data_IF_412391950040
#
_entry.id   IF_412391950040
#
_cell.length_a   1.000
_cell.length_b   1.000
_cell.length_c   1.000
_cell.angle_alpha   90.00
_cell.angle_beta   90.00
_cell.angle_gamma   90.00
#
_symmetry.space_group_name_H-M   'P 1'
#
loop_
_entity.id
_entity.type
_entity.pdbx_description
1 polymer ?
#
# COMPACT_ATOMS: atom_id res chain seq x y z
N UNK A 1 -19.32 22.81 10.10
CA UNK A 1 -19.11 23.01 8.71
C UNK A 1 -17.19 22.66 7.94
N UNK A 2 -17.06 24.08 8.86
CA UNK A 2 -15.85 24.46 8.43
C UNK A 2 -14.86 23.88 9.07
N UNK A 3 -14.75 23.40 10.30
CA UNK A 3 -14.30 22.62 10.98
C UNK A 3 -14.09 21.09 10.50
N UNK A 4 -15.06 20.17 10.16
CA UNK A 4 -15.22 19.39 9.37
C UNK A 4 -13.99 18.98 8.29
N UNK A 5 -14.23 20.51 7.36
CA UNK A 5 -13.95 20.51 6.32
C UNK A 5 -12.29 20.60 6.55
N UNK A 6 -11.64 21.36 6.56
CA UNK A 6 -10.40 21.53 7.92
C UNK A 6 -9.77 20.36 7.79
N UNK A 7 -10.47 19.51 9.36
CA UNK A 7 -10.23 17.80 9.12
C UNK A 7 -9.98 17.42 8.09
N UNK A 8 -10.81 16.89 7.65
CA UNK A 8 -10.68 16.51 5.79
C UNK A 8 -9.56 16.51 5.02
N UNK A 9 -9.21 17.83 5.03
CA UNK A 9 -8.16 18.26 4.37
C UNK A 9 -6.43 18.23 5.02
N UNK A 10 -6.32 17.92 6.59
CA UNK A 10 -5.23 17.21 7.12
C UNK A 10 -5.30 16.49 6.57
N UNK A 11 -6.01 15.33 6.82
CA UNK A 11 -6.17 14.30 6.56
C UNK A 11 -6.13 13.31 5.08
N UNK A 12 -6.47 14.40 4.31
CA UNK A 12 -6.10 14.12 2.72
C UNK A 12 -5.01 14.39 2.35
N UNK A 13 -4.19 15.94 3.37
CA UNK A 13 -2.50 16.28 2.58
C UNK A 13 -1.34 15.03 3.15
N UNK A 14 -1.89 14.91 4.31
CA UNK A 14 -1.53 13.60 5.04
C UNK A 14 -1.02 11.95 4.46
N UNK A 15 -2.37 11.61 3.39
CA UNK A 15 -2.59 10.16 2.80
C UNK A 15 -1.55 11.06 1.57
N UNK A 16 -2.29 11.88 0.73
CA UNK A 16 -1.36 12.35 -0.27
C UNK A 16 0.14 12.17 0.00
N UNK A 17 0.67 12.50 0.71
CA UNK A 17 2.37 12.68 1.45
C UNK A 17 2.74 11.47 1.25
N UNK A 18 2.43 10.67 1.74
CA UNK A 18 2.72 9.05 1.28
C UNK A 18 2.12 8.15 0.57
N UNK A 19 1.34 8.50 -0.27
CA UNK A 19 1.39 8.36 -1.85
C UNK A 19 2.04 8.86 -2.91
N UNK A 20 2.77 10.28 -2.68
CA UNK A 20 3.61 10.51 -3.14
C UNK A 20 5.08 9.93 -3.03
N UNK A 21 5.01 9.86 -1.65
CA UNK A 21 6.43 9.34 -1.85
C UNK A 21 6.59 7.79 -2.03
N UNK A 22 5.34 6.81 -1.95
CA UNK A 22 5.42 5.50 -2.12
C UNK A 22 5.62 4.88 -3.93
N UNK A 23 4.89 6.20 -5.19
CA UNK A 23 5.51 5.94 -6.17
C UNK A 23 6.48 6.74 -6.90
N UNK A 24 6.58 8.05 -5.98
CA UNK A 24 8.29 8.58 -6.59
C UNK A 24 9.57 7.73 -6.56
N UNK A 25 9.43 6.51 -5.63
CA UNK A 25 10.68 6.12 -5.59
C UNK A 25 10.89 5.14 -6.35
N UNK A 26 9.08 4.32 -7.23
CA UNK A 26 9.61 3.73 -7.59
C UNK A 26 10.77 3.73 -9.20
N UNK A 27 10.22 4.79 -9.62
CA UNK A 27 10.87 5.29 -10.49
C UNK A 27 11.83 6.10 -10.55
N UNK A 28 12.72 6.72 -9.51
CA UNK A 28 13.79 7.10 -9.54
C UNK A 28 14.83 5.63 -9.11
N UNK A 29 14.19 4.69 -8.36
CA UNK A 29 15.13 3.32 -8.23
C UNK A 29 16.42 2.96 -9.37
N UNK A 30 16.16 3.27 -10.61
CA UNK A 30 17.52 3.11 -11.56
C UNK A 30 18.67 4.02 -10.83
N UNK A 31 17.86 5.19 -11.33
CA UNK A 31 19.41 6.21 -11.32
C UNK A 31 19.74 5.86 -9.76
N UNK A 32 19.15 5.94 -8.61
CA UNK A 32 19.71 5.69 -7.02
C UNK A 32 20.72 4.86 -7.13
N UNK A 33 20.37 3.34 -7.87
CA UNK A 33 21.58 2.14 -8.05
C UNK A 33 22.60 2.35 -8.55
N UNK A 34 22.50 3.36 -9.39
CA UNK A 34 23.56 3.60 -10.76
C UNK A 34 24.23 4.55 -9.98
N UNK A 35 23.77 5.58 -9.04
CA UNK A 35 24.76 6.68 -8.74
C UNK A 35 25.35 6.35 -7.60
N UNK A 36 24.85 5.81 -6.54
CA UNK A 36 25.09 4.86 -5.31
C UNK A 36 25.96 3.50 -5.60
N UNK A 37 26.18 3.19 -6.18
CA UNK A 37 26.97 2.14 -6.72
C UNK A 37 26.37 0.59 -5.98
N UNK A 38 24.99 0.85 -6.34
CA UNK A 38 24.22 -0.44 -5.53
C UNK A 38 24.24 -1.24 -6.23
N UNK A 39 24.25 -2.98 -5.41
CA UNK A 39 23.49 -4.09 -6.13
C UNK A 39 22.08 -3.91 -6.16
N UNK A 40 21.46 -5.04 -7.09
CA UNK A 40 20.27 -5.09 -7.26
C UNK A 40 19.35 -5.36 -6.28
N UNK A 41 19.91 -6.35 -5.16
CA UNK A 41 19.21 -6.67 -4.14
C UNK A 41 19.03 -5.23 -3.03
N UNK A 42 20.71 -4.30 -2.80
CA UNK A 42 20.15 -3.47 -1.91
C UNK A 42 19.41 -2.08 -2.39
N UNK A 43 19.02 -1.71 -3.82
CA UNK A 43 18.38 -1.71 -4.62
C UNK A 43 16.70 -1.60 -4.12
N UNK A 44 16.46 -2.95 -4.24
CA UNK A 44 15.13 -3.66 -3.91
C UNK A 44 14.92 -3.16 -2.36
N UNK A 45 15.96 -3.25 -1.22
CA UNK A 45 15.41 -3.08 0.30
C UNK A 45 15.07 -1.69 0.55
N UNK A 46 15.82 -0.58 -0.31
CA UNK A 46 14.85 0.69 -0.19
C UNK A 46 13.52 0.61 -0.20
N UNK A 47 12.77 -0.36 -1.41
CA UNK A 47 11.15 -0.22 -1.36
C UNK A 47 10.77 -1.59 -0.19
N UNK A 48 11.33 -2.22 0.02
CA UNK A 48 11.03 -3.77 1.11
C UNK A 48 10.96 -3.26 2.40
N UNK A 49 12.12 -2.60 2.86
CA UNK A 49 12.43 -2.17 4.33
C UNK A 49 11.28 -0.79 4.76
N UNK A 50 10.72 0.04 3.56
CA UNK A 50 9.24 0.80 3.80
C UNK A 50 8.22 -0.11 4.07
N UNK A 51 8.05 -0.53 3.51
CA UNK A 51 6.80 -1.50 3.36
C UNK A 51 6.71 -2.61 4.25
N UNK A 52 7.86 -3.19 4.96
CA UNK A 52 8.31 -4.18 6.32
C UNK A 52 8.17 -3.42 7.14
N UNK A 53 8.58 -2.07 7.72
CA UNK A 53 8.02 -1.04 8.78
C UNK A 53 6.81 -1.06 9.10
N UNK A 54 6.01 -0.90 8.14
CA UNK A 54 5.01 -0.60 7.99
C UNK A 54 3.51 -1.27 8.30
N UNK A 55 4.56 -2.81 7.61
CA UNK A 55 3.53 -3.68 7.83
C UNK A 55 3.32 -4.14 8.61
N UNK A 56 4.80 -4.16 9.98
CA UNK A 56 5.08 -4.38 11.46
C UNK A 56 4.36 -3.66 12.20
N UNK A 57 4.52 -2.48 11.71
CA UNK A 57 4.46 -0.95 12.38
C UNK A 57 2.97 -0.79 12.83
N UNK A 58 2.06 -0.89 11.77
CA UNK A 58 0.92 -0.04 11.72
C UNK A 58 -0.06 -0.51 12.84
N UNK A 59 -0.17 -1.56 13.23
CA UNK A 59 -1.13 -2.42 13.92
C UNK A 59 -0.85 -1.48 15.37
N UNK A 60 0.25 -1.87 15.80
CA UNK A 60 0.86 -1.54 17.37
C UNK A 60 0.67 0.37 17.15
N UNK A 61 0.95 1.04 16.46
CA UNK A 61 1.33 2.39 16.35
C UNK A 61 -0.08 3.09 16.23
N UNK A 62 -1.26 2.30 15.84
CA UNK A 62 -2.42 2.46 16.13
C UNK A 62 -3.22 2.58 17.52
N UNK A 63 -2.74 1.10 18.02
CA UNK A 63 -2.60 0.92 19.82
C UNK A 63 -2.32 1.68 20.30
N UNK A 64 -0.95 2.49 19.84
CA UNK A 64 -0.34 3.83 20.70
C UNK A 64 -0.88 4.64 20.38
N UNK A 65 -1.47 5.17 19.34
CA UNK A 65 -2.68 6.24 19.20
C UNK A 65 -3.58 6.14 20.31
N UNK A 66 -4.40 5.01 20.67
CA UNK A 66 -5.56 4.89 21.44
C UNK A 66 -4.96 5.15 23.27
N UNK A 67 -3.84 4.56 23.43
CA UNK A 67 -2.88 4.54 24.73
C UNK A 67 -2.87 6.51 25.38
N UNK A 68 -2.10 6.82 23.75
CA UNK A 68 -1.63 8.35 24.08
C UNK A 68 -2.88 9.27 23.28
N UNK A 69 -3.14 9.20 22.74
CA UNK A 69 -4.04 10.20 21.41
C UNK A 69 -3.60 10.07 20.43
N UNK A 70 -4.85 9.52 19.58
CA UNK A 70 -4.79 9.48 17.91
C UNK A 70 -3.99 10.66 17.41
N UNK A 71 -4.94 12.07 17.46
CA UNK A 71 -3.93 13.08 17.47
C UNK A 71 -2.26 13.29 17.51
N UNK A 72 -1.53 12.60 18.60
CA UNK A 72 -0.70 13.21 19.00
C UNK A 72 0.67 11.89 17.84
N UNK A 73 -0.23 10.58 17.83
CA UNK A 73 1.02 9.84 17.07
C UNK A 73 0.60 10.10 15.60
N UNK A 74 -0.29 10.60 15.43
CA UNK A 74 -0.58 10.76 13.94
C UNK A 74 0.15 12.52 13.52
N UNK A 75 0.33 13.30 14.60
CA UNK A 75 0.99 14.28 14.37
C UNK A 75 2.65 13.95 14.37
N UNK A 76 2.70 12.96 15.63
CA UNK A 76 4.31 12.61 15.65
C UNK A 76 4.85 12.00 13.52
N UNK A 77 3.83 11.00 13.86
CA UNK A 77 4.01 10.18 12.19
C UNK A 77 4.14 11.22 11.08
N UNK A 78 3.71 12.85 11.27
CA UNK A 78 3.83 13.59 10.10
C UNK A 78 5.58 14.23 10.27
N UNK A 79 5.47 14.60 11.35
CA UNK A 79 6.91 15.25 11.74
C UNK A 79 8.06 13.66 11.65
N UNK A 80 7.88 12.55 12.30
CA UNK A 80 8.93 11.60 11.70
C UNK A 80 9.00 11.48 10.53
N UNK A 81 7.92 11.07 9.26
CA UNK A 81 7.81 11.16 8.34
C UNK A 81 8.88 12.13 7.59
N UNK A 82 8.58 13.24 7.66
CA UNK A 82 8.96 14.57 7.07
C UNK A 82 10.71 14.38 7.61
N UNK A 83 10.74 14.14 8.78
CA UNK A 83 12.33 14.03 8.95
C UNK A 83 13.18 12.95 8.34
N UNK A 84 12.81 11.66 8.29
CA UNK A 84 13.10 10.52 7.62
C UNK A 84 13.51 10.92 5.93
N UNK A 85 12.42 11.61 5.41
CA UNK A 85 12.27 12.15 4.24
C UNK A 85 14.00 13.24 4.04
N UNK A 86 13.95 13.87 4.77
CA UNK A 86 14.73 14.74 4.91
C UNK A 86 16.43 14.32 4.78
N UNK A 87 16.06 13.06 6.20
CA UNK A 87 17.41 12.21 5.81
C UNK A 87 17.72 11.34 4.95
N UNK A 88 16.39 10.57 3.52
CA UNK A 88 16.74 10.17 2.89
C UNK A 88 17.55 10.97 1.58
N UNK A 89 16.45 11.78 1.63
CA UNK A 89 17.63 13.22 0.64
C UNK A 89 19.37 13.27 0.65
N UNK A 90 19.34 13.17 2.07
CA UNK A 90 20.90 13.79 2.20
C UNK A 90 21.63 12.32 2.38
N UNK A 91 21.44 10.92 2.12
CA UNK A 91 21.64 9.82 2.20
C UNK A 91 22.88 9.59 1.34
N UNK A 92 24.12 9.56 2.01
CA UNK A 92 25.39 9.06 0.92
C UNK A 92 25.83 8.18 1.19
N UNK A 93 25.03 7.03 1.52
CA UNK A 93 25.05 5.66 1.08
C UNK A 93 24.25 4.98 0.89
N UNK A 94 24.05 3.65 -0.07
CA UNK A 94 22.47 2.29 -0.10
C UNK A 94 22.43 2.49 1.13
N UNK A 95 23.10 1.98 2.38
CA UNK A 95 23.12 1.29 3.74
C UNK A 95 22.29 2.71 4.65
N UNK A 96 22.65 4.07 4.15
CA UNK A 96 22.17 4.77 5.29
C UNK A 96 20.79 5.06 4.45
N UNK A 97 20.49 5.04 3.17
CA UNK A 97 19.20 5.32 2.88
C UNK A 97 18.45 4.30 3.08
N UNK A 98 18.32 3.23 2.92
CA UNK A 98 17.66 2.07 3.52
C UNK A 98 17.31 2.35 5.20
N UNK A 99 17.94 2.72 5.79
CA UNK A 99 18.04 2.73 7.16
C UNK A 99 16.68 4.19 7.53
N UNK A 100 17.47 5.11 6.43
CA UNK A 100 16.52 6.45 6.85
C UNK A 100 14.96 6.16 6.44
N UNK A 101 14.96 5.39 5.38
CA UNK A 101 13.45 4.69 4.69
C UNK A 101 13.26 4.43 5.90
N UNK A 102 13.35 3.23 6.56
CA UNK A 102 13.02 2.65 8.27
C UNK A 102 12.33 3.55 8.98
N UNK A 103 12.90 4.98 9.35
CA UNK A 103 12.61 6.08 10.10
C UNK A 103 11.59 6.45 9.22
N UNK A 104 11.07 6.87 8.11
CA UNK A 104 10.23 7.48 7.10
C UNK A 104 9.12 6.62 7.16
N UNK A 105 9.49 5.26 7.03
CA UNK A 105 8.42 4.30 6.80
C UNK A 105 7.61 4.32 8.30
N UNK A 106 8.19 4.66 9.40
CA UNK A 106 7.86 4.61 11.19
C UNK A 106 6.79 5.86 11.08
N UNK A 107 7.62 6.99 10.28
CA UNK A 107 5.96 8.07 10.16
C UNK A 107 5.19 7.61 9.52
N UNK A 108 5.26 6.91 8.17
CA UNK A 108 3.82 6.68 7.46
C UNK A 108 3.19 5.53 8.08
N UNK A 109 3.46 4.55 9.26
CA UNK A 109 2.89 4.19 9.99
C UNK A 109 2.19 4.29 11.03
N UNK A 110 2.42 5.19 11.58
CA UNK A 110 1.76 6.09 12.51
C UNK A 110 0.95 6.92 11.59
N UNK A 111 0.90 7.88 10.87
CA UNK A 111 -0.04 8.06 9.87
C UNK A 111 -1.20 7.23 9.41
N UNK A 112 -0.67 6.25 9.02
CA UNK A 112 -1.78 5.24 8.28
C UNK A 112 -2.66 4.56 9.08
N UNK A 113 -1.85 3.73 10.57
CA UNK A 113 -2.95 3.37 11.72
C UNK A 113 -3.98 3.94 12.12
N UNK A 114 -3.60 5.50 12.72
CA UNK A 114 -4.10 6.58 12.81
C UNK A 114 -5.66 7.35 12.28
N UNK A 115 -5.16 7.28 10.18
CA UNK A 115 -6.34 8.50 9.95
C UNK A 115 -7.69 7.52 10.24
N UNK A 116 -7.54 6.87 10.08
CA UNK A 116 -8.96 5.96 9.84
C UNK A 116 -9.68 5.63 11.40
N UNK A 117 -9.00 6.07 12.48
CA UNK A 117 -9.61 5.95 13.56
C UNK A 117 -9.73 7.42 14.03
N UNK A 118 -9.18 8.33 13.70
CA UNK A 118 -9.78 9.85 13.30
C UNK A 118 -11.03 10.29 13.11
N UNK A 119 -10.76 9.31 11.74
CA UNK A 119 -12.12 9.47 10.93
C UNK A 119 -13.29 8.95 11.65
N UNK A 120 -13.31 7.78 12.25
CA UNK A 120 -14.26 6.98 13.02
C UNK A 120 -14.41 7.84 14.42
N UNK A 121 -13.49 8.61 14.75
CA UNK A 121 -13.88 9.49 16.23
C UNK A 121 -15.19 10.88 15.96
N UNK A 122 -14.23 11.44 14.58
CA UNK A 122 -14.92 13.14 14.52
C UNK A 122 -16.48 12.53 13.37
N UNK A 123 -16.80 11.78 12.89
CA UNK A 123 -17.86 11.31 12.02
C UNK A 123 -18.51 10.54 12.14
N UNK A 124 -19.87 10.69 12.21
CA UNK A 124 -21.05 9.60 12.48
C UNK A 124 -20.92 8.43 11.20
N UNK A 125 -21.32 7.15 11.57
CA UNK A 125 -20.89 5.44 10.57
C UNK A 125 -21.53 6.47 9.23
N UNK A 126 -23.00 6.78 9.13
CA UNK A 126 -23.84 7.10 7.86
C UNK A 126 -23.00 8.00 6.59
N UNK A 127 -21.42 9.13 7.74
CA UNK A 127 -21.02 9.67 6.88
C UNK A 127 -19.24 9.41 6.63
N UNK A 128 -18.95 8.47 7.08
CA UNK A 128 -17.56 7.78 6.81
C UNK A 128 -17.13 7.80 5.62
N UNK A 129 -18.54 6.85 4.72
CA UNK A 129 -17.79 6.84 3.12
C UNK A 129 -17.60 7.47 2.81
N UNK A 130 -18.15 8.78 2.65
CA UNK A 130 -18.08 9.91 2.43
C UNK A 130 -16.43 10.48 2.55
N UNK A 131 -16.03 10.40 3.99
CA UNK A 131 -15.28 11.31 4.48
C UNK A 131 -14.06 9.99 3.90
N UNK A 132 -13.80 8.86 3.84
CA UNK A 132 -12.95 8.12 3.30
C UNK A 132 -12.98 8.05 1.45
N UNK A 133 -13.98 8.54 1.28
CA UNK A 133 -14.24 8.96 -0.20
C UNK A 133 -12.84 10.27 -1.04
N UNK A 134 -13.20 11.04 0.38
CA UNK A 134 -12.38 12.01 0.09
C UNK A 134 -10.66 11.76 -0.14
N UNK A 135 -10.50 11.28 1.40
CA UNK A 135 -9.33 10.39 1.40
C UNK A 135 -8.65 9.89 0.44
N UNK A 136 -9.57 9.12 -0.36
CA UNK A 136 -9.08 8.66 -1.59
C UNK A 136 -8.45 9.41 -2.88
N UNK A 137 -8.99 10.62 -2.70
CA UNK A 137 -8.99 11.75 -3.33
C UNK A 137 -7.37 12.23 -2.86
N UNK A 138 -7.11 12.42 -2.21
CA UNK A 138 -5.38 12.74 -1.37
C UNK A 138 -4.52 11.81 -2.03
N UNK A 139 -4.99 10.21 -2.00
CA UNK A 139 -4.40 8.75 -2.45
C UNK A 139 -4.02 9.40 -3.63
N UNK A 140 -4.94 9.18 -4.65
CA UNK A 140 -4.93 8.57 -5.66
C UNK A 140 -3.96 10.10 -6.41
N UNK A 141 -4.64 11.60 -6.01
CA UNK A 141 -3.70 12.83 -6.70
C UNK A 141 -2.64 12.52 -6.11
N UNK A 142 -1.70 12.42 -4.63
CA UNK A 142 -0.50 11.70 -4.50
C UNK A 142 0.02 11.18 -5.40
N UNK A 143 -0.25 9.63 -5.50
CA UNK A 143 0.23 8.70 -6.31
C UNK A 143 0.35 9.15 -7.79
N UNK A 144 -0.50 10.10 -8.61
CA UNK A 144 -0.29 10.60 -10.22
C UNK A 144 0.97 11.88 -9.96
N UNK A 145 0.42 12.69 -8.54
CA UNK A 145 2.57 13.58 -8.28
C UNK A 145 3.62 13.27 -8.40
N UNK A 146 3.61 11.93 -7.69
CA UNK A 146 4.48 11.21 -7.16
C UNK A 146 4.72 10.71 -8.89
N UNK A 147 4.39 9.91 -9.24
CA UNK A 147 4.68 9.44 -10.87
C UNK A 147 4.70 10.52 -11.67
N UNK A 148 4.35 11.59 -11.62
CA UNK A 148 4.70 13.18 -12.72
C UNK A 148 6.14 13.52 -12.23
N UNK A 149 6.04 13.87 -11.06
CA UNK A 149 7.10 14.45 -10.44
C UNK A 149 8.21 13.30 -10.24
N UNK A 150 8.05 12.00 -10.20
CA UNK A 150 9.43 11.25 -9.96
C UNK A 150 10.06 11.46 -11.29
N UNK A 151 9.27 11.11 -12.11
CA UNK A 151 10.20 11.30 -13.79
C UNK A 151 11.09 13.03 -14.20
N UNK A 152 10.38 13.54 -13.58
CA UNK A 152 10.50 14.77 -13.82
C UNK A 152 11.46 15.43 -13.10
N UNK A 153 11.78 14.86 -12.06
CA UNK A 153 12.55 16.14 -10.71
C UNK A 153 13.73 14.73 -10.83
N UNK A 154 13.74 13.57 -11.09
CA UNK A 154 15.13 12.47 -11.34
C UNK A 154 15.55 13.08 -12.58
N UNK A 155 15.03 13.31 -13.87
CA UNK A 155 15.46 13.56 -14.58
C UNK A 155 16.61 14.79 -14.65
N UNK A 156 15.88 15.84 -14.29
CA UNK A 156 16.45 17.21 -14.38
C UNK A 156 16.86 17.89 -13.36
N UNK A 157 16.84 17.60 -12.52
CA UNK A 157 16.97 17.75 -10.77
C UNK A 157 17.87 17.12 -10.21
N UNK A 158 17.58 15.68 -10.12
CA UNK A 158 18.14 14.36 -9.23
C UNK A 158 17.04 13.81 -8.08
N UNK A 159 17.73 12.41 -8.18
CA UNK A 159 16.94 11.66 -7.11
C UNK A 159 17.04 11.89 -5.88
N UNK A 160 17.79 12.85 -5.07
CA UNK A 160 17.74 13.59 -4.19
C UNK A 160 16.30 14.15 -4.07
N UNK A 161 16.16 15.24 -4.70
CA UNK A 161 14.94 15.61 -4.27
C UNK A 161 13.65 15.33 -4.25
N UNK A 162 13.33 14.15 -4.91
CA UNK A 162 12.51 13.37 -4.38
C UNK A 162 11.97 13.40 -3.18
N UNK A 163 12.52 13.28 -2.02
CA UNK A 163 12.40 13.07 -0.80
C UNK A 163 12.79 14.53 -0.29
N UNK A 164 13.44 15.57 -0.49
CA UNK A 164 12.93 16.83 -0.36
C UNK A 164 11.81 17.57 -0.63
N UNK A 165 11.34 17.23 -1.58
CA UNK A 165 9.90 17.81 -1.44
C UNK A 165 8.42 17.05 -0.94
N UNK A 166 9.17 16.39 0.10
CA UNK A 166 7.89 15.74 0.92
C UNK A 166 8.56 16.82 2.33
N UNK A 167 9.65 18.10 2.61
CA UNK A 167 9.77 18.38 3.54
C UNK A 167 8.81 19.38 4.15
N UNK A 168 8.97 20.43 2.59
CA UNK A 168 7.59 21.20 2.76
C UNK A 168 6.33 20.57 3.06
N UNK A 169 6.09 20.04 2.38
CA UNK A 169 4.84 19.45 2.04
C UNK A 169 4.24 19.12 3.71
N UNK A 170 5.37 18.15 4.31
CA UNK A 170 5.26 17.80 5.71
C UNK A 170 5.19 18.60 6.29
N UNK A 171 5.75 20.12 6.63
CA UNK A 171 5.86 21.07 7.55
C UNK A 171 4.43 21.47 7.46
N UNK A 172 4.10 21.79 5.92
CA UNK A 172 2.80 22.45 5.93
C UNK A 172 1.90 21.39 6.88
N UNK A 173 2.26 20.63 6.76
CA UNK A 173 0.75 18.85 6.34
C UNK A 173 0.69 18.92 8.46
N UNK A 174 1.88 19.23 9.30
CA UNK A 174 1.90 19.34 10.51
C UNK A 174 1.47 20.25 11.37
N UNK A 175 1.63 21.18 11.08
CA UNK A 175 1.06 22.67 11.03
C UNK A 175 -0.16 22.45 10.92
N UNK A 176 -0.78 22.81 9.75
CA UNK A 176 -2.20 22.11 9.54
C UNK A 176 -3.14 20.79 10.83
N UNK A 177 -2.19 20.15 10.59
CA UNK A 177 -2.79 18.80 11.37
C UNK A 177 -2.94 19.40 12.56
N UNK A 178 -1.75 20.02 13.42
CA UNK A 178 -1.96 20.23 14.71
C UNK A 178 -3.00 21.16 15.22
N UNK A 179 -3.76 22.37 14.56
CA UNK A 179 -4.26 23.16 14.50
C UNK A 179 -6.01 22.44 14.30
N UNK A 180 -6.07 21.62 13.72
CA UNK A 180 -7.00 21.17 13.16
C UNK A 180 -7.85 19.71 13.14
N UNK A 181 -6.76 18.80 13.95
CA UNK A 181 -7.32 17.56 14.37
C UNK A 181 -7.76 17.83 15.79
N UNK A 182 -8.92 17.20 16.70
CA UNK A 182 -8.79 16.77 18.10
C UNK A 182 -8.86 15.86 18.43
N UNK A 183 -8.10 15.96 19.67
CA UNK A 183 -7.58 15.03 20.32
C UNK A 183 -8.96 13.75 20.67
N UNK A 184 -8.65 12.56 20.48
CA UNK A 184 -9.87 11.47 20.85
C UNK A 184 -9.86 10.92 22.33
N UNK A 185 -10.52 10.06 22.93
CA UNK A 185 -10.57 9.52 23.96
C UNK A 185 -9.61 8.59 24.26
N UNK A 186 -8.73 8.46 25.42
CA UNK A 186 -7.71 7.53 25.58
C UNK A 186 -8.33 6.16 26.43
N UNK A 187 -7.60 5.02 26.02
CA UNK A 187 -7.79 3.25 26.27
C UNK A 187 -6.67 3.15 27.33
N UNK A 188 -7.09 2.83 28.28
CA UNK A 188 -6.04 1.75 28.90
C UNK A 188 -5.53 0.67 28.24
N UNK A 189 -4.72 0.56 28.05
CA UNK A 189 -4.12 -0.69 26.77
C UNK A 189 -2.92 -1.27 27.18
N UNK A 190 -1.80 -1.81 26.85
CA UNK A 190 -0.48 -2.34 26.89
C UNK A 190 -0.30 -2.71 25.33
N UNK A 191 0.83 -2.37 24.57
CA UNK A 191 1.74 -2.81 23.58
C UNK A 191 2.13 -4.04 23.99
N UNK A 192 2.11 -5.00 22.52
CA UNK A 192 2.15 -6.74 22.67
C UNK A 192 3.53 -6.56 21.63
N UNK A 193 4.91 -6.24 22.27
CA UNK A 193 6.28 -6.72 22.11
C UNK A 193 6.55 -7.66 21.40
N UNK A 194 6.58 -9.21 22.04
CA UNK A 194 6.64 -10.11 21.93
C UNK A 194 6.00 -10.07 20.39
N UNK A 195 4.59 -9.94 20.41
CA UNK A 195 4.15 -10.04 18.78
C UNK A 195 4.92 -9.14 17.82
N UNK A 196 5.10 -8.11 17.99
CA UNK A 196 5.33 -6.94 17.41
C UNK A 196 6.95 -7.95 16.42
N UNK A 197 8.03 -8.78 17.44
CA UNK A 197 9.13 -8.83 17.32
C UNK A 197 9.03 -10.63 16.13
N UNK A 198 8.12 -11.18 16.77
CA UNK A 198 7.93 -12.50 15.85
C UNK A 198 7.18 -12.23 14.83
N UNK A 199 6.45 -11.14 14.52
CA UNK A 199 6.04 -10.74 12.84
C UNK A 199 7.22 -10.07 12.31
N UNK A 200 7.96 -9.20 12.77
CA UNK A 200 9.38 -8.59 12.60
C UNK A 200 10.15 -9.58 11.68
N UNK A 201 10.58 -10.61 12.86
CA UNK A 201 11.61 -11.61 12.19
C UNK A 201 11.09 -12.60 11.43
N UNK A 202 9.37 -12.43 11.43
CA UNK A 202 8.92 -13.59 10.16
C UNK A 202 9.13 -13.12 9.08
N UNK A 203 8.22 -11.94 8.84
CA UNK A 203 8.15 -11.27 7.79
C UNK A 203 9.95 -10.64 7.05
N UNK A 204 10.66 -10.23 8.48
CA UNK A 204 12.04 -10.20 7.24
C UNK A 204 12.96 -11.29 7.13
N UNK A 205 12.67 -12.40 7.38
CA UNK A 205 12.72 -13.43 6.88
C UNK A 205 12.56 -14.17 5.70
N UNK A 206 11.14 -14.07 5.27
CA UNK A 206 10.68 -14.36 4.19
C UNK A 206 11.36 -13.39 3.23
N UNK A 207 10.97 -12.25 3.48
CA UNK A 207 10.94 -10.63 2.45
C UNK A 207 12.87 -11.01 2.60
N UNK A 208 13.69 -11.32 2.64
CA UNK A 208 14.94 -11.44 2.52
C UNK A 208 15.38 -12.83 2.24
N UNK A 209 14.73 -13.55 2.01
CA UNK A 209 14.70 -14.62 1.29
C UNK A 209 13.59 -14.72 -0.12
N UNK A 210 13.03 -13.89 -0.25
CA UNK A 210 12.41 -13.48 -1.53
C UNK A 210 13.12 -12.22 -2.55
N UNK A 211 13.47 -11.54 -1.83
CA UNK A 211 14.74 -10.87 -2.49
C UNK A 211 15.75 -11.46 -2.92
N UNK A 212 16.78 -11.86 -1.97
CA UNK A 212 18.18 -12.60 -2.59
C UNK A 212 17.51 -14.21 -3.44
N UNK A 213 16.62 -14.74 -3.66
CA UNK A 213 16.17 -15.89 -5.10
C UNK A 213 16.00 -15.39 -5.86
N UNK A 214 15.65 -13.35 -6.34
CA UNK A 214 15.43 -13.08 -7.41
C UNK A 214 17.02 -12.46 -7.70
N UNK A 215 18.04 -12.69 -7.22
CA UNK A 215 19.30 -12.14 -7.23
C UNK A 215 20.43 -13.45 -7.42
N UNK A 216 20.21 -14.01 -6.70
CA UNK A 216 21.22 -15.47 -6.04
C UNK A 216 20.39 -16.61 -6.70
N UNK A 217 19.13 -17.06 -6.85
CA UNK A 217 18.07 -18.26 -7.13
C UNK A 217 17.81 -18.90 -5.80
N UNK A 218 17.02 -19.92 -6.11
CA UNK A 218 16.98 -20.53 -5.05
C UNK A 218 17.92 -21.68 -4.18
N UNK A 219 18.70 -21.43 -2.84
CA UNK A 219 19.30 -21.90 -2.25
C UNK A 219 18.94 -22.74 -0.81
N UNK A 220 19.83 -23.40 -0.42
CA UNK A 220 19.41 -24.38 0.82
C UNK A 220 19.37 -23.33 1.62
N UNK A 221 20.14 -21.67 2.12
CA UNK A 221 19.98 -20.81 2.89
C UNK A 221 18.48 -20.06 3.17
N UNK A 222 18.37 -19.81 1.53
CA UNK A 222 16.85 -19.14 1.66
C UNK A 222 15.22 -20.25 1.37
N UNK A 223 15.49 -20.85 1.37
CA UNK A 223 14.75 -22.40 2.06
C UNK A 223 14.64 -22.48 3.01
N UNK A 224 15.91 -22.07 4.16
CA UNK A 224 15.66 -22.17 5.39
C UNK A 224 15.17 -21.07 6.17
N UNK A 225 15.12 -20.07 5.64
CA UNK A 225 14.76 -18.53 5.87
C UNK A 225 13.36 -19.09 5.59
N UNK A 226 12.94 -19.45 4.46
CA UNK A 226 11.34 -19.29 4.14
C UNK A 226 10.48 -20.12 5.54
N UNK A 227 11.30 -21.13 5.48
CA UNK A 227 10.96 -22.23 6.61
C UNK A 227 11.05 -21.80 8.04
N UNK A 228 11.79 -21.47 8.74
CA UNK A 228 12.03 -20.47 9.77
C UNK A 228 11.21 -18.96 9.39
N UNK A 229 11.04 -18.62 8.69
CA UNK A 229 9.51 -17.46 8.66
C UNK A 229 8.47 -17.95 8.42
N UNK A 230 8.00 -19.23 8.45
CA UNK A 230 6.76 -19.43 8.25
C UNK A 230 6.53 -20.32 9.71
N UNK A 231 7.50 -21.00 10.48
CA UNK A 231 7.76 -21.33 11.73
C UNK A 231 7.33 -20.38 12.64
N UNK A 232 7.89 -18.87 12.51
CA UNK A 232 7.60 -18.31 13.32
C UNK A 232 6.48 -17.40 13.11
N UNK A 233 5.86 -17.50 11.83
CA UNK A 233 4.11 -16.67 11.52
C UNK A 233 3.51 -17.95 12.86
N UNK A 234 3.73 -19.16 12.36
CA UNK A 234 2.54 -19.87 13.44
C UNK A 234 2.82 -19.77 14.75
N UNK A 235 4.01 -19.86 15.30
CA UNK A 235 4.27 -19.43 16.81
C UNK A 235 3.94 -18.16 17.16
N UNK A 236 4.27 -16.89 16.36
CA UNK A 236 3.36 -16.05 16.42
C UNK A 236 1.74 -16.38 16.49
N UNK A 237 0.97 -16.86 15.88
CA UNK A 237 -0.57 -17.15 15.94
C UNK A 237 -0.85 -17.77 16.67
N UNK A 238 -0.12 -18.62 17.65
CA UNK A 238 -0.14 -19.89 18.68
C UNK A 238 0.21 -18.47 20.05
N UNK A 239 0.88 -17.87 20.13
CA UNK A 239 1.38 -17.09 21.23
C UNK A 239 -0.02 -15.96 21.28
N UNK A 240 -0.46 -15.34 20.11
CA UNK A 240 -1.38 -14.35 20.20
C UNK A 240 -2.41 -14.79 20.51
N UNK A 241 -3.00 -16.48 21.28
CA UNK A 241 -4.07 -16.88 21.66
C UNK A 241 -4.07 -16.68 22.65
N UNK A 242 -2.87 -16.76 23.28
CA UNK A 242 -2.95 -16.67 25.19
C UNK A 242 -2.50 -15.04 25.21
N UNK A 243 -1.63 -14.28 24.84
CA UNK A 243 -1.45 -12.88 25.29
C UNK A 243 -2.69 -12.26 25.80
N UNK A 244 -2.59 -11.32 26.38
CA UNK A 244 -3.91 -10.80 27.32
C UNK A 244 -3.95 -9.22 26.05
N UNK A 245 -3.24 -9.05 25.47
CA UNK A 245 -3.36 -7.91 24.38
C UNK A 245 -2.73 -8.26 23.52
N UNK A 246 -3.31 -8.84 22.79
CA UNK A 246 -2.75 -9.71 20.93
C UNK A 246 -2.21 -8.18 20.31
N UNK A 247 -0.78 -8.36 19.12
CA UNK A 247 -1.34 -7.71 18.23
C UNK A 247 -2.23 -7.76 17.46
N UNK A 248 -2.86 -9.01 17.22
CA UNK A 248 -4.10 -9.47 15.94
C UNK A 248 -5.13 -10.04 17.05
N UNK A 249 -5.98 -9.71 17.46
CA UNK A 249 -7.03 -9.43 18.39
C UNK A 249 -8.28 -10.46 17.86
N UNK A 250 -7.84 -11.48 17.93
CA UNK A 250 -8.61 -12.70 17.17
C UNK A 250 -9.84 -13.22 17.34
N UNK A 251 -10.71 -12.33 18.86
CA UNK A 251 -11.98 -11.71 18.82
C UNK A 251 -12.26 -11.22 17.59
N UNK A 252 -11.62 -10.10 17.03
CA UNK A 252 -12.40 -9.20 15.74
C UNK A 252 -13.00 -10.24 14.81
N UNK A 253 -12.03 -11.37 14.43
CA UNK A 253 -12.45 -12.30 13.84
C UNK A 253 -13.82 -13.47 13.65
N UNK A 254 -14.17 -13.00 15.51
CA UNK A 254 -15.42 -13.58 15.56
C UNK A 254 -16.84 -12.26 14.81
N UNK A 255 -16.70 -10.97 14.42
CA UNK A 255 -17.37 -10.29 13.90
C UNK A 255 -17.06 -10.41 12.31
N UNK A 256 -18.29 -11.33 11.77
CA UNK A 256 -18.19 -11.57 9.93
C UNK A 256 -17.87 -10.90 9.30
N UNK A 257 -18.09 -9.49 9.42
CA UNK A 257 -18.14 -8.35 8.75
C UNK A 257 -16.65 -8.00 8.57
N UNK A 258 -16.36 -7.74 9.83
CA UNK A 258 -14.73 -7.68 10.05
C UNK A 258 -13.82 -7.84 9.79
N UNK A 259 -14.08 -9.64 10.06
CA UNK A 259 -13.23 -10.26 9.20
C UNK A 259 -12.93 -10.33 8.06
N UNK A 260 -14.09 -10.49 6.96
CA UNK A 260 -14.19 -10.55 6.11
C UNK A 260 -13.73 -9.26 5.36
N UNK A 261 -13.99 -8.30 5.63
CA UNK A 261 -13.49 -7.01 5.24
C UNK A 261 -11.94 -6.38 5.85
N UNK A 262 -11.43 -6.99 6.21
CA UNK A 262 -9.81 -7.47 6.41
C UNK A 262 -9.17 -8.22 5.71
N UNK A 263 -9.88 -9.58 6.14
CA UNK A 263 -9.29 -10.51 4.58
C UNK A 263 -9.70 -10.13 3.30
N UNK A 264 -10.48 -9.10 2.89
CA UNK A 264 -10.91 -8.97 1.90
C UNK A 264 -9.48 -7.61 1.16
N UNK A 265 -9.48 -7.64 2.41
CA UNK A 265 -8.00 -6.17 1.81
C UNK A 265 -6.51 -6.77 1.81
N UNK A 266 -6.49 -7.74 2.43
CA UNK A 266 -5.55 -8.27 2.47
C UNK A 266 -5.49 -9.08 1.02
N UNK A 267 -6.09 -9.80 0.29
CA UNK A 267 -6.57 -10.37 -0.36
C UNK A 267 -6.11 -9.34 -2.37
N UNK A 268 -7.10 -8.40 -1.39
CA UNK A 268 -6.70 -7.40 -2.90
C UNK A 268 -5.88 -6.63 -2.73
N UNK A 269 -5.04 -6.60 -1.69
CA UNK A 269 -3.35 -5.45 -1.57
C UNK A 269 -2.97 -6.92 -2.44
N UNK A 270 -2.61 -8.39 -2.04
CA UNK A 270 -2.09 -8.89 -2.76
C UNK A 270 -2.25 -9.52 -3.89
N UNK A 271 -3.13 -9.02 -4.41
CA UNK A 271 -3.81 -9.67 -6.03
C UNK A 271 -3.32 -8.38 -7.30
N UNK A 272 -3.24 -6.79 -6.38
CA UNK A 272 -3.72 -6.07 -6.86
C UNK A 272 -2.00 -5.13 -7.22
N UNK A 273 -1.85 -4.95 -6.26
CA UNK A 273 -0.47 -4.34 -6.21
C UNK A 273 0.92 -4.40 -7.35
N UNK A 274 1.18 -5.63 -7.38
CA UNK A 274 1.98 -6.51 -8.72
C UNK A 274 1.63 -5.90 -9.93
N UNK A 275 -0.06 -5.81 -10.11
CA UNK A 275 -0.12 -5.39 -11.32
C UNK A 275 0.22 -3.96 -11.93
N UNK A 276 0.07 -3.21 -11.79
CA UNK A 276 0.83 -1.66 -11.34
C UNK A 276 2.24 -1.80 -11.90
N UNK A 277 3.31 -3.05 -10.54
CA UNK A 277 4.46 -3.21 -11.21
C UNK A 277 4.88 -3.64 -12.74
N UNK A 278 3.95 -4.29 -12.78
CA UNK A 278 3.96 -5.50 -13.84
C UNK A 278 3.62 -4.75 -15.26
N UNK A 279 2.82 -3.83 -15.33
CA UNK A 279 2.35 -2.93 -16.46
C UNK A 279 3.47 -2.05 -16.53
N UNK A 280 3.80 -1.38 -15.66
CA UNK A 280 5.19 -0.56 -16.03
C UNK A 280 6.37 -1.11 -16.55
N UNK A 281 6.33 -2.60 -15.77
CA UNK A 281 7.83 -3.21 -16.98
C UNK A 281 7.49 -3.44 -18.04
N UNK A 282 6.12 -4.13 -18.61
CA UNK A 282 5.54 -4.22 -19.94
C UNK A 282 5.90 -2.95 -20.51
N UNK A 283 5.31 -1.79 -20.16
CA UNK A 283 5.49 -0.09 -20.83
C UNK A 283 7.01 -0.12 -20.74
N UNK A 284 8.09 0.15 -19.90
CA UNK A 284 9.14 0.41 -19.77
C UNK A 284 9.96 -0.61 -20.15
N UNK A 285 10.25 -2.07 -20.33
CA UNK A 285 10.81 -3.15 -20.61
C UNK A 285 10.68 -3.54 -22.00
N UNK A 286 8.87 -3.67 -22.28
CA UNK A 286 9.14 -4.55 -23.54
C UNK A 286 8.49 -3.22 -24.73
N UNK A 287 7.82 -2.23 -24.70
CA UNK A 287 7.30 -1.37 -25.90
C UNK A 287 8.69 -0.56 -25.38
N UNK A 288 9.66 -0.15 -24.76
CA UNK A 288 11.18 0.82 -24.77
C UNK A 288 10.51 2.27 -24.48
N UNK A 289 9.59 2.42 -23.82
CA UNK A 289 9.15 3.82 -23.63
C UNK A 289 9.48 4.04 -22.36
N UNK A 290 9.77 5.65 -22.29
CA UNK A 290 10.36 6.40 -21.09
C UNK A 290 9.91 6.35 -20.12
N UNK A 291 10.18 6.72 -18.89
CA UNK A 291 8.99 6.36 -17.20
C UNK A 291 7.78 7.09 -17.27
N UNK A 292 7.95 8.62 -18.10
CA UNK A 292 7.17 9.60 -18.29
C UNK A 292 6.06 8.89 -19.03
N UNK A 293 6.48 8.77 -20.21
CA UNK A 293 5.31 8.25 -21.05
C UNK A 293 5.01 7.28 -19.95
N UNK A 294 4.88 6.15 -19.67
CA UNK A 294 4.43 4.76 -19.50
C UNK A 294 3.78 5.53 -18.13
N UNK A 295 4.30 6.54 -17.25
CA UNK A 295 3.14 7.71 -16.18
C UNK A 295 1.93 8.05 -16.68
N UNK A 296 2.29 8.23 -17.77
CA UNK A 296 1.24 9.34 -18.64
C UNK A 296 -0.25 8.27 -18.75
N UNK A 297 0.04 6.82 -19.06
CA UNK A 297 -0.49 5.79 -19.50
C UNK A 297 -1.53 5.16 -18.41
N UNK A 298 -0.54 5.47 -17.25
CA UNK A 298 -1.59 5.29 -15.70
C UNK A 298 -2.64 6.57 -15.40
N UNK A 299 -2.52 7.54 -15.68
CA UNK A 299 -3.06 8.62 -15.65
C UNK A 299 -4.17 8.64 -15.19
N UNK A 300 -5.05 7.73 -16.06
CA UNK A 300 -6.71 7.80 -16.38
C UNK A 300 -7.09 7.60 -15.12
N UNK A 301 -6.64 6.20 -14.46
CA UNK A 301 -6.59 5.65 -13.35
C UNK A 301 -6.90 6.60 -12.01
N UNK A 302 -6.23 7.20 -12.22
CA UNK A 302 -5.52 8.17 -11.02
C UNK A 302 -6.65 9.28 -10.86
N UNK A 303 -6.72 10.18 -12.24
CA UNK A 303 -7.86 11.17 -12.36
C UNK A 303 -9.58 10.60 -11.97
N UNK A 304 -9.73 9.74 -12.90
CA UNK A 304 -10.90 9.08 -12.34
C UNK A 304 -11.00 8.61 -10.73
N UNK A 305 -10.12 8.23 -10.14
CA UNK A 305 -9.84 7.72 -9.18
C UNK A 305 -10.38 8.21 -7.87
N UNK A 306 -9.56 10.01 -8.30
CA UNK A 306 -10.12 11.28 -7.58
C UNK A 306 -11.31 11.56 -7.81
N UNK A 307 -12.05 11.69 -8.57
CA UNK A 307 -13.19 12.52 -8.96
C UNK A 307 -14.63 11.40 -8.53
N UNK A 308 -13.96 9.70 -8.96
CA UNK A 308 -15.24 9.21 -8.11
C UNK A 308 -15.29 8.72 -6.72
N UNK A 309 -13.66 8.84 -6.04
CA UNK A 309 -14.09 8.32 -4.52
C UNK A 309 -14.98 8.98 -3.95
N UNK A 310 -15.15 10.78 -3.65
CA UNK A 310 -16.46 10.78 -3.20
C UNK A 310 -17.91 10.58 -3.48
N UNK A 311 -18.13 9.91 -4.68
CA UNK A 311 -19.51 9.70 -5.22
C UNK A 311 -19.72 8.69 -4.53
N UNK A 312 -18.61 7.50 -4.75
CA UNK A 312 -18.13 6.11 -4.45
C UNK A 312 -18.57 6.05 -2.83
N UNK A 313 -18.29 6.91 -2.45
CA UNK A 313 -18.07 7.13 -1.07
C UNK A 313 -19.79 7.53 -0.42
N UNK A 314 -20.23 8.44 -0.63
CA UNK A 314 -21.38 9.06 -0.44
C UNK A 314 -22.03 7.52 -1.22
N UNK A 315 -22.35 6.69 -2.19
CA UNK A 315 -23.28 6.39 -2.35
C UNK A 315 -22.92 4.91 -1.27
N UNK A 316 -21.60 4.73 -0.82
CA UNK A 316 -21.48 3.39 0.34
C UNK A 316 -22.34 3.70 1.91
N UNK A 317 -22.26 4.93 1.89
CA UNK A 317 -23.10 5.41 3.04
C UNK A 317 -24.47 5.26 2.44
N UNK A 318 -25.28 5.32 1.12
CA UNK A 318 -26.55 5.24 1.09
C UNK A 318 -26.95 3.35 0.95
N UNK A 319 -25.98 2.77 0.23
CA UNK A 319 -27.04 1.45 0.14
C UNK A 319 -26.06 0.15 0.89
N UNK A 320 -24.45 0.78 1.78
CA UNK A 320 -23.92 0.09 2.43
C UNK A 320 -22.96 0.19 2.06
N UNK A 321 -21.64 -0.78 2.38
CA UNK A 321 -20.42 -1.23 2.34
C UNK A 321 -20.30 -3.05 0.87
N UNK A 322 -21.44 -3.84 1.48
CA UNK A 322 -20.94 -4.72 0.61
C UNK A 322 -21.09 -4.87 -0.80
N UNK A 323 -21.79 -4.17 -1.82
CA UNK A 323 -22.13 -4.33 -2.83
C UNK A 323 -21.19 -3.28 -3.41
N UNK A 324 -20.66 -2.16 -3.26
CA UNK A 324 -19.68 -1.30 -3.69
C UNK A 324 -17.79 -1.65 -3.71
N UNK A 325 -17.97 -2.49 -1.96
CA UNK A 325 -16.58 -2.70 -1.93
C UNK A 325 -16.48 -4.13 -3.30
N UNK A 326 -17.67 -4.95 -3.40
CA UNK A 326 -17.54 -5.92 -3.99
C UNK A 326 -17.34 -5.74 -5.78
N UNK A 327 -18.32 -4.86 -5.98
CA UNK A 327 -18.11 -4.13 -7.43
C UNK A 327 -16.66 -3.53 -7.70
N UNK A 328 -16.20 -2.78 -6.78
CA UNK A 328 -15.15 -2.66 -6.77
C UNK A 328 -13.90 -3.75 -7.12
N UNK A 329 -13.84 -4.54 -6.33
CA UNK A 329 -12.60 -5.90 -6.73
C UNK A 329 -12.97 -6.45 -8.08
N UNK A 330 -14.81 -6.52 -8.62
CA UNK A 330 -14.90 -7.05 -9.77
C UNK A 330 -14.49 -6.30 -11.02
N UNK A 331 -14.07 -5.12 -10.74
CA UNK A 331 -13.96 -4.14 -11.76
C UNK A 331 -12.13 -3.74 -12.31
N UNK A 332 -11.99 -3.92 -10.65
CA UNK A 332 -10.31 -4.42 -10.75
C UNK A 332 -9.74 -5.64 -11.48
N UNK A 333 -10.58 -6.91 -11.30
CA UNK A 333 -10.31 -8.18 -11.78
C UNK A 333 -10.57 -7.73 -13.57
N UNK A 334 -11.67 -7.13 -14.17
CA UNK A 334 -11.99 -6.76 -15.10
C UNK A 334 -10.88 -6.09 -15.78
N UNK A 335 -10.01 -5.38 -15.36
CA UNK A 335 -9.42 -4.37 -15.91
C UNK A 335 -7.86 -5.40 -15.91
N UNK A 336 -7.66 -6.32 -15.28
CA UNK A 336 -6.66 -7.43 -15.19
C UNK A 336 -6.77 -8.05 -16.83
N UNK A 337 -8.28 -8.90 -16.89
CA UNK A 337 -8.59 -9.40 -17.96
C UNK A 337 -8.51 -8.55 -19.49
N UNK A 338 -8.27 -7.02 -19.14
CA UNK A 338 -8.13 -6.18 -20.14
C UNK A 338 -6.98 -6.31 -20.70
N UNK A 339 -6.03 -6.36 -19.16
CA UNK A 339 -4.34 -6.25 -19.21
C UNK A 339 -3.92 -7.64 -20.12
N UNK A 340 -4.57 -8.86 -19.80
CA UNK A 340 -4.19 -10.24 -20.85
C UNK A 340 -4.27 -10.44 -22.01
N UNK A 341 -5.04 -9.19 -22.52
CA UNK A 341 -5.05 -8.91 -24.06
C UNK A 341 -3.69 -8.03 -24.49
N UNK A 342 -2.75 -7.67 -23.65
CA UNK A 342 -1.52 -7.34 -23.99
C UNK A 342 -0.75 -8.36 -24.50
N UNK A 343 -0.13 -7.27 -26.11
CA UNK A 343 0.82 -8.41 -26.68
C UNK A 343 2.13 -7.16 -26.67
N UNK A 344 3.52 -7.59 -27.50
CA UNK A 344 4.74 -6.73 -27.52
C UNK A 344 4.23 -5.92 -28.64
N UNK A 345 2.87 -5.60 -29.58
CA UNK A 345 2.30 -5.13 -30.64
C UNK A 345 1.54 -4.26 -30.53
N UNK A 346 0.60 -4.74 -28.94
CA UNK A 346 -0.70 -4.24 -28.87
C UNK A 346 -0.75 -2.67 -28.93
N UNK A 347 -1.76 -2.00 -29.23
CA UNK A 347 -2.39 -0.83 -28.92
C UNK A 347 -2.13 -0.49 -27.73
N UNK A 348 -1.53 1.15 -27.04
CA UNK A 348 -1.95 1.53 -25.44
C UNK A 348 -3.06 1.59 -25.21
N UNK A 349 -3.82 1.75 -26.18
CA UNK A 349 -5.31 2.18 -25.40
C UNK A 349 -6.00 0.76 -24.65
N UNK A 350 -5.06 -0.14 -24.89
CA UNK A 350 -5.57 -1.15 -23.70
C UNK A 350 -5.13 -0.93 -22.35
N UNK A 351 -4.14 -0.12 -22.27
CA UNK A 351 -3.18 0.32 -21.15
C UNK A 351 -4.59 1.20 -20.59
N UNK A 352 -4.78 2.07 -21.18
CA UNK A 352 -5.57 3.47 -20.46
C UNK A 352 -6.75 2.60 -20.32
N UNK A 353 -7.59 1.79 -21.11
CA UNK A 353 -9.08 1.02 -20.77
C UNK A 353 -8.54 0.59 -19.03
N UNK A 354 -7.50 -0.47 -19.16
CA UNK A 354 -7.47 -0.62 -17.71
C UNK A 354 -7.42 -0.06 -16.82
N UNK A 355 -6.32 1.08 -17.02
CA UNK A 355 -6.15 2.16 -15.80
C UNK A 355 -7.36 2.73 -15.82
N UNK A 356 -8.52 3.24 -16.73
CA UNK A 356 -9.39 3.86 -16.26
C UNK A 356 -10.41 2.84 -15.03
N UNK A 357 -10.33 1.31 -15.50
CA UNK A 357 -11.16 0.11 -14.73
C UNK A 357 -10.61 0.44 -13.28
N UNK A 358 -8.86 0.46 -12.88
CA UNK A 358 -8.33 0.18 -12.32
C UNK A 358 -9.09 1.22 -10.77
N UNK A 359 -8.64 2.28 -11.32
CA UNK A 359 -9.01 3.51 -10.69
C UNK A 359 -10.74 3.83 -10.09
N UNK A 360 -11.51 3.21 -11.53
CA UNK A 360 -12.82 2.78 -10.78
C UNK A 360 -12.92 1.94 -9.71
N UNK A 361 -12.37 0.97 -10.00
CA UNK A 361 -12.82 -0.32 -8.84
C UNK A 361 -11.94 0.25 -8.12
N UNK A 362 -10.86 1.00 -7.70
CA UNK A 362 -10.21 1.12 -6.31
C UNK A 362 -10.99 2.27 -5.32
N UNK A 363 -11.93 3.39 -5.97
CA UNK A 363 -12.70 3.99 -5.74
C UNK A 363 -13.61 3.41 -5.32
N UNK A 364 -14.12 2.35 -5.65
CA UNK A 364 -14.94 2.09 -4.88
C UNK A 364 -15.13 0.86 -3.77
N UNK A 365 -13.70 0.27 -4.28
CA UNK A 365 -13.61 -0.96 -3.41
C UNK A 365 -13.05 0.08 -1.65
N UNK A 366 -12.02 0.95 -1.57
CA UNK A 366 -11.41 1.42 -0.41
C UNK A 366 -12.04 2.49 0.34
N UNK A 367 -13.55 2.80 -0.02
CA UNK A 367 -14.09 4.17 0.89
C UNK A 367 -15.05 2.50 1.57
N UNK A 368 -15.54 2.24 0.08
CA UNK A 368 -16.70 0.78 1.26
C UNK A 368 -16.01 -0.19 2.00
N UNK A 369 -14.73 -0.33 2.13
CA UNK A 369 -14.23 -1.12 2.76
C UNK A 369 -13.95 -0.59 4.28
N UNK A 370 -13.27 0.36 4.52
CA UNK A 370 -12.56 1.06 5.24
C UNK A 370 -13.86 1.56 5.90
N UNK A 371 -14.62 2.25 5.10
CA UNK A 371 -15.89 2.19 5.90
C UNK A 371 -16.99 0.91 6.77
N UNK A 372 -16.59 -0.22 6.37
CA UNK A 372 -17.45 -1.08 6.92
C UNK A 372 -16.28 -2.11 8.43
N UNK A 373 -15.38 -1.87 8.20
CA UNK A 373 -14.07 -2.32 9.29
C UNK A 373 -14.65 -1.14 10.88
N UNK A 374 -14.43 0.19 10.23
CA UNK A 374 -14.85 1.50 10.94
C UNK A 374 -16.26 1.54 11.44
N UNK A 375 -17.41 1.23 11.11
CA UNK A 375 -18.62 0.91 11.38
C UNK A 375 -18.57 -0.16 12.49
N UNK A 376 -18.45 -1.45 12.06
CA UNK A 376 -18.20 -2.88 12.84
C UNK A 376 -17.20 -2.91 13.46
N UNK A 377 -16.41 -1.64 14.23
CA UNK A 377 -15.30 -1.48 14.95
C UNK A 377 -16.03 -1.00 16.52
N UNK A 378 -15.27 -1.82 17.82
CA UNK A 378 -15.80 -0.86 19.06
C UNK A 378 -14.89 -0.18 19.11
N UNK A 379 -15.36 1.22 19.60
CA UNK A 379 -14.79 2.18 19.48
C UNK A 379 -13.80 2.42 20.12
N UNK A 380 -13.61 1.79 21.09
CA UNK A 380 -12.55 1.57 22.18
C UNK A 380 -11.12 0.78 21.18
N UNK A 381 -11.91 0.33 20.09
CA UNK A 381 -10.77 -0.25 19.65
C UNK A 381 -10.33 0.36 18.01
N UNK A 382 -10.51 1.63 17.29
CA UNK A 382 -10.68 2.11 16.59
C UNK A 382 -9.48 2.38 16.11
N UNK A 383 -8.33 2.70 16.92
CA UNK A 383 -6.55 2.52 16.24
C UNK A 383 -6.34 1.19 16.21
N UNK A 384 -6.55 0.30 17.19
CA UNK A 384 -6.51 -1.16 17.11
C UNK A 384 -6.73 -1.73 15.23
N UNK A 385 -8.54 -1.27 15.14
CA UNK A 385 -8.85 -1.89 13.86
C UNK A 385 -8.53 -1.28 12.66
N UNK A 386 -8.11 -0.16 12.41
CA UNK A 386 -7.52 0.91 11.81
C UNK A 386 -5.94 0.19 11.14
N UNK A 387 -5.22 -0.21 12.74
CA UNK A 387 -3.92 -0.65 12.38
C UNK A 387 -3.87 -1.82 11.69
N UNK A 388 -4.58 -2.82 12.55
CA UNK A 388 -4.50 -4.19 11.85
C UNK A 388 -5.05 -4.23 10.31
N UNK A 389 -6.39 -3.52 10.23
CA UNK A 389 -6.38 -3.59 8.52
C UNK A 389 -5.87 -2.88 7.64
N UNK A 390 -4.95 -1.77 7.82
CA UNK A 390 -3.68 -1.22 7.28
C UNK A 390 -2.05 -2.74 7.49
N UNK A 391 -2.19 -3.04 8.41
CA UNK A 391 -1.21 -3.89 8.39
C UNK A 391 -1.54 -5.53 7.42
N UNK A 392 -2.74 -5.98 7.59
CA UNK A 392 -3.00 -6.83 6.64
C UNK A 392 -3.25 -6.51 5.09
N UNK A 393 -3.38 -4.96 4.40
CA UNK A 393 -3.28 -4.42 3.79
C UNK A 393 -1.63 -4.71 3.24
N UNK A 394 -0.95 -3.99 4.25
CA UNK A 394 0.44 -4.28 3.87
C UNK A 394 1.59 -5.24 3.85
N UNK A 395 0.86 -6.24 4.25
CA UNK A 395 1.51 -7.61 4.28
C UNK A 395 1.20 -8.16 2.45
N UNK A 396 -0.04 -7.87 2.52
CA UNK A 396 -0.90 -8.58 0.94
C UNK A 396 -0.22 -7.62 -0.08
N UNK A 397 0.52 -6.48 0.18
CA UNK A 397 1.32 -5.79 -0.88
C UNK A 397 2.77 -6.37 -0.79
N UNK A 398 3.71 -6.73 0.41
CA UNK A 398 4.35 -6.92 0.12
C UNK A 398 4.55 -8.33 -0.66
N UNK A 399 3.71 -9.35 -0.28
CA UNK A 399 3.58 -10.20 -0.88
C UNK A 399 3.48 -10.26 -2.33
N UNK A 400 2.47 -9.60 -2.93
CA UNK A 400 2.22 -9.29 -4.22
C UNK A 400 3.75 -9.38 -4.95
N UNK A 401 4.08 -8.02 -4.45
CA UNK A 401 6.22 -7.98 -5.04
C UNK A 401 6.51 -9.33 -4.93
N UNK A 402 6.49 -10.36 -3.85
CA UNK A 402 7.05 -11.14 -4.11
C UNK A 402 6.67 -11.76 -4.56
N UNK A 403 5.32 -12.47 -5.08
CA UNK A 403 4.79 -13.46 -6.16
C UNK A 403 5.18 -12.83 -7.74
N UNK A 404 4.98 -11.44 -8.08
CA UNK A 404 5.52 -10.75 -9.38
C UNK A 404 6.66 -11.31 -9.59
N UNK A 405 7.91 -10.54 -8.82
CA UNK A 405 9.10 -10.99 -9.05
C UNK A 405 9.13 -12.53 -9.47
N UNK A 406 8.63 -12.75 -8.61
CA UNK A 406 9.19 -14.62 -8.22
C UNK A 406 8.53 -14.92 -9.65
N UNK A 407 7.36 -14.96 -9.87
CA UNK A 407 6.83 -15.63 -11.77
C UNK A 407 7.17 -14.94 -12.28
N UNK A 408 7.75 -13.69 -12.15
CA UNK A 408 8.83 -13.03 -13.76
C UNK A 408 10.07 -14.03 -13.83
N UNK A 409 10.85 -14.41 -12.82
CA UNK A 409 11.89 -14.71 -12.78
C UNK A 409 11.73 -16.17 -13.14
N UNK A 410 10.87 -17.11 -13.41
CA UNK A 410 10.53 -18.06 -13.83
C UNK A 410 10.52 -18.17 -15.69
N UNK A 411 10.49 -16.93 -15.71
CA UNK A 411 10.11 -17.01 -17.71
C UNK A 411 11.10 -16.43 -17.78
N UNK A 412 12.12 -15.88 -17.76
CA UNK A 412 13.61 -15.09 -18.19
C UNK A 412 14.32 -15.08 -17.68
N UNK A 413 15.64 -14.76 -17.86
CA UNK A 413 16.77 -15.36 -16.94
C UNK A 413 16.98 -14.27 -16.06
N UNK A 414 17.09 -13.97 -14.49
CA UNK A 414 16.79 -13.33 -13.46
C UNK A 414 18.08 -12.05 -13.92
N UNK A 415 18.82 -11.57 -14.64
CA UNK A 415 19.35 -10.41 -14.83
C UNK A 415 18.89 -9.82 -16.07
N UNK A 416 18.01 -10.30 -16.66
CA UNK A 416 17.41 -9.64 -17.74
C UNK A 416 16.06 -9.09 -17.30
N UNK A 417 15.24 -9.63 -16.26
CA UNK A 417 14.40 -9.68 -15.48
C UNK A 417 14.60 -7.97 -14.48
N UNK A 418 15.66 -8.66 -14.01
CA UNK A 418 16.46 -7.32 -13.34
C UNK A 418 16.68 -6.02 -13.69
N UNK A 419 17.09 -5.93 -14.82
CA UNK A 419 18.03 -4.96 -16.32
C UNK A 419 16.86 -4.67 -16.44
N UNK A 420 15.68 -5.52 -16.82
CA UNK A 420 14.35 -4.57 -17.52
C UNK A 420 13.53 -3.87 -15.89
N UNK A 421 13.37 -4.12 -14.85
CA UNK A 421 12.90 -3.58 -14.18
C UNK A 421 13.83 -2.22 -13.36
N UNK A 422 15.25 -2.14 -13.63
CA UNK A 422 15.87 -1.05 -13.69
C UNK A 422 16.07 -0.54 -14.52
N UNK A 423 15.14 -0.40 -15.38
CA UNK A 423 15.20 0.68 -16.83
C UNK A 423 16.30 0.51 -17.41
N UNK A 424 17.30 -0.69 -17.71
CA UNK A 424 18.65 -0.60 -18.27
C UNK A 424 18.68 -0.67 -19.11
N UNK A 425 17.73 -1.19 -19.66
CA UNK A 425 17.76 -2.29 -20.77
C UNK A 425 16.67 -1.31 -21.49
N UNK A 426 17.01 -1.06 -22.90
CA UNK A 426 15.35 -0.47 -23.75
C UNK A 426 15.23 -1.06 -24.39
N UNK A 427 15.36 -2.40 -24.56
CA UNK A 427 14.76 -3.52 -25.48
C UNK A 427 15.13 -4.37 -25.41
N UNK A 428 14.02 -5.67 -24.96
CA UNK A 428 14.74 -7.20 -24.45
C UNK A 428 14.45 -8.00 -25.90
N UNK A 429 15.11 -7.59 -26.93
CA UNK A 429 15.02 -8.16 -28.26
C UNK A 429 14.33 -9.58 -28.34
N UNK A 430 15.14 -10.71 -28.68
CA UNK A 430 14.43 -12.13 -28.72
C UNK A 430 13.78 -12.58 -27.34
N UNK A 431 14.02 -11.88 -26.12
CA UNK A 431 13.40 -12.57 -24.84
C UNK A 431 12.03 -11.82 -24.40
N UNK A 432 11.95 -11.18 -25.36
CA UNK A 432 10.14 -10.27 -25.34
C UNK A 432 9.12 -11.03 -25.16
N UNK A 433 8.90 -12.48 -25.96
CA UNK A 433 8.01 -13.42 -26.23
C UNK A 433 7.78 -14.23 -24.24
N UNK A 434 9.06 -14.44 -23.81
CA UNK A 434 9.10 -15.32 -22.82
C UNK A 434 8.90 -14.19 -21.48
N UNK A 435 9.08 -13.01 -21.60
CA UNK A 435 8.77 -11.97 -20.57
C UNK A 435 7.68 -11.53 -20.84
N UNK A 436 6.76 -11.32 -21.94
CA UNK A 436 5.44 -11.60 -21.82
C UNK A 436 4.41 -12.54 -21.21
N UNK A 437 4.83 -13.73 -20.97
CA UNK A 437 4.23 -15.16 -20.84
C UNK A 437 4.56 -14.44 -19.22
N UNK A 438 5.64 -14.57 -18.77
CA UNK A 438 5.70 -14.52 -17.05
C UNK A 438 4.97 -13.04 -17.09
N UNK A 439 4.22 -12.38 -17.66
CA UNK A 439 3.22 -11.01 -17.36
C UNK A 439 2.06 -11.64 -17.45
N UNK A 440 1.54 -12.54 -18.23
CA UNK A 440 0.46 -13.03 -18.20
C UNK A 440 -0.11 -14.07 -16.97
N UNK A 441 1.33 -14.91 -17.11
CA UNK A 441 1.12 -15.46 -15.71
C UNK A 441 1.13 -15.04 -14.22
N UNK A 442 1.52 -13.85 -13.95
CA UNK A 442 1.93 -13.14 -13.07
C UNK A 442 -0.20 -12.65 -12.86
N UNK A 443 -0.37 -11.76 -13.90
CA UNK A 443 -1.84 -11.51 -14.18
C UNK A 443 -3.25 -12.54 -13.75
N UNK A 444 -2.65 -13.62 -14.65
CA UNK A 444 -3.79 -14.91 -13.88
C UNK A 444 -3.58 -15.40 -13.08
N UNK A 445 -2.79 -15.22 -11.92
CA UNK A 445 -2.46 -15.12 -10.55
C UNK A 445 -3.04 -14.26 -9.81
N UNK A 446 -2.94 -12.89 -10.17
CA UNK A 446 -3.27 -12.10 -9.94
C UNK A 446 -5.01 -11.71 -9.55
N UNK A 447 -5.49 -12.53 -10.71
CA UNK A 447 -6.99 -12.32 -11.10
C UNK A 447 -7.66 -13.36 -9.93
N UNK A 448 -7.43 -14.67 -10.03
CA UNK A 448 -7.74 -15.98 -8.88
C UNK A 448 -7.25 -15.23 -7.42
N UNK A 449 -6.42 -14.81 -7.06
CA UNK A 449 -6.05 -14.12 -5.88
C UNK A 449 -7.58 -12.74 -5.74
N UNK A 450 -8.03 -12.07 -6.67
CA UNK A 450 -9.12 -10.58 -6.77
C UNK A 450 -10.35 -11.98 -6.57
N UNK A 451 -9.99 -12.89 -7.18
CA UNK A 451 -11.56 -13.74 -6.91
C UNK A 451 -11.94 -14.21 -5.87
N UNK A 452 -10.85 -14.46 -4.82
CA UNK A 452 -10.95 -14.88 -3.76
C UNK A 452 -11.29 -13.56 -2.57
N UNK A 453 -11.07 -12.46 -3.30
CA UNK A 453 -11.11 -10.99 -2.40
C UNK A 453 -12.79 -10.52 -2.65
N UNK A 454 -13.05 -10.68 -3.96
CA UNK A 454 -14.29 -10.99 -3.77
C UNK A 454 -15.31 -11.25 -3.72
N UNK A 455 -15.52 -13.06 -3.45
CA UNK A 455 -15.94 -13.79 -2.55
C UNK A 455 -16.13 -13.43 -1.47
N UNK A 456 -15.29 -13.06 -0.44
CA UNK A 456 -14.94 -12.71 0.71
C UNK A 456 -15.72 -11.73 1.23
N UNK A 457 -15.47 -10.16 0.30
CA UNK A 457 -16.28 -9.44 0.42
C UNK A 457 -17.87 -9.21 0.45
N UNK A 458 -18.19 -10.36 -0.98
CA UNK A 458 -19.41 -10.86 -0.77
C UNK A 458 -20.46 -11.54 0.00
N UNK A 459 -19.53 -12.66 0.71
CA UNK A 459 -19.62 -13.39 1.69
C UNK A 459 -19.87 -12.24 3.88
N UNK A 460 -19.47 -11.31 3.57
CA UNK A 460 -19.46 -10.33 4.49
C UNK A 460 -20.63 -10.23 5.49
N UNK A 461 -21.35 -9.99 4.53
CA UNK A 461 -23.30 -9.87 5.33
C UNK A 461 -23.44 -8.93 5.07
N UNK A 462 -24.76 -8.67 5.36
CA UNK A 462 -25.53 -7.04 5.64
C UNK A 462 -24.98 -6.32 7.17
N UNK A 463 -24.65 -4.80 6.96
CA UNK A 463 -24.23 -4.07 7.58
C UNK A 463 -26.04 -4.12 8.87
N UNK A 464 -25.59 -4.13 9.91
CA UNK A 464 -26.82 -3.53 11.08
C UNK A 464 -26.89 -2.09 11.18
N UNK A 465 -28.03 -1.62 9.65
CA UNK A 465 -27.82 -0.39 10.20
C UNK A 465 -28.95 -0.02 11.38
N UNK A 466 -28.05 0.48 12.25
CA UNK A 466 -29.05 1.06 13.09
C UNK A 466 -30.15 2.46 12.11
N UNK A 467 -30.76 2.03 11.43
CA UNK A 467 -31.81 2.61 11.41
C UNK A 467 -32.97 3.17 12.69
N UNK A 468 -32.32 4.22 13.65
CA UNK A 468 -33.23 4.54 14.57
C UNK A 468 -32.52 6.00 15.04
N UNK A 469 -33.23 7.27 14.41
CA UNK A 469 -33.26 8.49 15.04
C UNK A 469 -32.13 9.29 15.35
#
# INVERSE_FOLDING_TARGET
>A
MESESKLIIALMIAVLMGAVDSTIVILALPTITVQLGATLSSSIWIIMIYLLVIAVGTTQLGRLGDILSRKRIFNAGIGLFTLGSALCGAAPTILSLIIFRGVQASGAAMIQSNSGAIVADNFPPNRRGRVFGYTSVGYNAGAMLGIVFGGLITTFIGWRYIFYINVPIGIFALLFAIQNIRAGKRVKTSLDIPGIVMLALSLSFISYAAVDITSSGVDPFNELLIIIGLIVIVTFVMVERIVANPLLPLKIFRIRILSFSIMASFFQSLGFLAVVFIIIMYLQGIRGLSPLYSSLLLLPGYVVGSILGPYFGKLTDRIGSRIPATLGIAIMAAAIVVYLTLTIVSSLYVVLVGSFLTGTGSSMFYPANNSAVMANSPRELYGLSSGFLRTMANIGMLGSFVIAISIASISVPRYVAFEVFAGVLNSLGSVSASFMSGIHASLIVAIVILSIAAMLSLSRGGEVRSDKH
#
